data_IF_268988085641
#
_entry.id   IF_268988085641
#
_cell.length_a   1.000
_cell.length_b   1.000
_cell.length_c   1.000
_cell.angle_alpha   90.00
_cell.angle_beta   90.00
_cell.angle_gamma   90.00
#
_symmetry.space_group_name_H-M   'P 1'
#
loop_
_entity.id
_entity.type
_entity.pdbx_description
1 polymer ?
#
# COMPACT_ATOMS: atom_id res chain seq x y z
N UNK A 1 5.96 0.80 -14.26
CA UNK A 1 4.85 1.27 -13.19
C UNK A 1 4.93 -0.40 -12.73
N UNK A 2 5.07 -0.11 -11.19
CA UNK A 2 4.35 -1.50 -10.17
C UNK A 2 3.37 -1.25 -9.70
N UNK A 3 2.28 -2.54 -9.40
CA UNK A 3 1.62 -2.32 -8.22
C UNK A 3 1.26 -3.38 -7.86
N UNK A 4 0.62 -3.23 -7.09
CA UNK A 4 -0.11 -4.76 -6.12
C UNK A 4 -1.75 -4.41 -5.60
N UNK A 5 -2.58 -5.26 -6.15
CA UNK A 5 -3.76 -5.45 -5.35
C UNK A 5 -4.13 -7.00 -4.22
N UNK A 6 -4.33 -6.34 -3.23
CA UNK A 6 -4.61 -7.89 -2.35
C UNK A 6 -6.19 -7.68 -1.94
N UNK A 7 -7.30 -8.85 -1.74
CA UNK A 7 -8.21 -8.90 -1.24
C UNK A 7 -8.29 -10.24 -0.09
N UNK A 8 -9.25 -9.44 0.73
CA UNK A 8 -8.71 -10.32 2.01
C UNK A 8 -9.65 -11.45 2.35
N UNK A 9 -9.65 -12.12 2.53
CA UNK A 9 -10.95 -13.70 2.93
C UNK A 9 -12.15 -12.99 4.42
N UNK A 10 -11.40 -12.14 4.82
CA UNK A 10 -12.42 -11.34 5.96
C UNK A 10 -12.67 -10.18 5.85
N UNK A 11 -12.56 -10.09 4.53
CA UNK A 11 -13.13 -8.57 3.94
C UNK A 11 -12.27 -7.56 4.22
N UNK A 12 -12.15 -6.50 2.98
CA UNK A 12 -11.16 -5.51 3.22
C UNK A 12 -10.17 -5.83 1.98
N UNK A 13 -9.35 -4.45 1.37
CA UNK A 13 -8.79 -4.60 0.48
C UNK A 13 -7.47 -3.41 0.53
N UNK A 14 -6.68 -3.81 0.00
CA UNK A 14 -5.07 -3.43 -0.09
C UNK A 14 -4.74 -2.72 -1.59
N UNK A 15 -4.16 -1.74 -1.83
CA UNK A 15 -3.24 -1.95 -2.97
C UNK A 15 -2.63 -0.90 -3.14
N UNK A 16 -1.32 -0.95 -3.67
CA UNK A 16 -0.36 0.12 -3.82
C UNK A 16 -0.08 0.54 -5.47
N UNK A 17 -0.14 1.35 -6.08
CA UNK A 17 0.33 2.14 -7.43
C UNK A 17 1.50 2.60 -8.18
N UNK A 18 2.65 2.30 -7.73
CA UNK A 18 3.99 3.42 -8.41
C UNK A 18 4.10 3.40 -9.98
N UNK A 19 4.44 4.26 -10.72
CA UNK A 19 4.73 5.27 -12.05
C UNK A 19 3.71 3.95 -13.19
N UNK A 20 2.50 4.10 -12.82
CA UNK A 20 1.17 3.73 -14.00
C UNK A 20 1.03 5.04 -14.21
N UNK A 21 0.85 4.97 -15.70
CA UNK A 21 0.68 6.10 -16.50
C UNK A 21 -1.04 6.02 -16.85
N UNK A 22 -1.92 5.31 -16.33
CA UNK A 22 -3.47 4.73 -16.88
C UNK A 22 -4.05 4.75 -15.61
N UNK A 23 -5.19 5.19 -15.22
CA UNK A 23 -6.21 4.40 -14.26
C UNK A 23 -6.48 2.90 -14.59
N UNK A 24 -5.93 2.13 -13.79
CA UNK A 24 -6.08 0.24 -13.81
C UNK A 24 -6.64 0.17 -12.53
N UNK A 25 -7.15 -0.96 -12.09
CA UNK A 25 -8.06 -1.75 -11.07
C UNK A 25 -8.70 -0.72 -10.32
N UNK A 26 -8.31 -0.42 -9.00
CA UNK A 26 -8.77 0.14 -7.55
C UNK A 26 -8.57 2.13 -8.14
N UNK A 27 -7.57 2.40 -9.02
CA UNK A 27 -7.33 3.65 -9.07
C UNK A 27 -8.79 4.52 -10.13
N UNK A 28 -9.54 3.47 -10.97
CA UNK A 28 -10.41 3.75 -11.49
C UNK A 28 -11.37 4.16 -10.65
N UNK A 29 -11.86 3.69 -9.23
CA UNK A 29 -13.10 3.60 -9.02
C UNK A 29 -12.99 4.23 -7.27
N UNK A 30 -11.86 3.53 -6.77
CA UNK A 30 -11.56 4.15 -5.06
C UNK A 30 -10.71 5.29 -5.35
N UNK A 31 -10.79 6.17 -4.17
CA UNK A 31 -9.88 7.64 -3.43
C UNK A 31 -8.47 6.96 -3.53
N UNK A 32 -8.05 8.10 -4.75
CA UNK A 32 -6.35 7.86 -4.01
C UNK A 32 -5.50 8.42 -2.83
N UNK A 33 -4.85 7.72 -2.58
CA UNK A 33 -4.05 8.26 -1.02
C UNK A 33 -2.63 8.03 -1.71
N UNK A 34 -1.93 9.39 -0.80
CA UNK A 34 -0.37 8.82 -0.71
C UNK A 34 0.04 7.75 -0.03
N UNK A 35 0.66 6.65 -0.47
CA UNK A 35 1.04 6.06 -0.02
C UNK A 35 2.43 6.00 1.09
N UNK A 36 2.07 7.17 1.92
CA UNK A 36 3.10 7.82 3.13
C UNK A 36 2.77 7.65 4.25
N UNK A 37 3.56 7.41 5.68
CA UNK A 37 3.37 7.37 7.00
C UNK A 37 2.77 6.61 7.34
N UNK A 38 1.05 6.75 8.35
CA UNK A 38 0.18 5.20 8.42
C UNK A 38 0.13 4.14 6.99
N UNK A 39 0.07 4.49 5.46
CA UNK A 39 -0.03 4.57 4.26
C UNK A 39 0.93 3.44 3.43
N UNK A 40 2.13 4.07 4.54
CA UNK A 40 3.47 3.21 3.59
C UNK A 40 3.70 1.80 3.14
N UNK A 41 3.13 1.09 4.71
CA UNK A 41 3.04 -0.67 4.37
C UNK A 41 1.91 -1.11 4.25
N UNK A 42 1.87 -2.34 3.39
CA UNK A 42 0.85 -3.21 2.90
C UNK A 42 0.28 -3.65 4.23
N UNK A 43 1.09 -3.90 4.97
CA UNK A 43 0.28 -4.06 6.38
C UNK A 43 -0.38 -3.43 7.39
N UNK A 44 -0.01 -2.26 7.24
CA UNK A 44 -0.67 -0.66 7.78
C UNK A 44 -1.91 -0.67 6.71
N UNK A 45 -1.99 -0.63 5.63
CA UNK A 45 -3.52 -0.22 4.32
C UNK A 45 -4.17 -1.72 4.82
N UNK A 46 -3.89 -2.75 4.99
CA UNK A 46 -4.83 -3.96 5.58
C UNK A 46 -5.51 -3.81 6.75
N UNK A 47 -5.07 -2.68 7.52
CA UNK A 47 -5.64 -2.48 8.69
C UNK A 47 -5.45 -3.28 9.99
N UNK A 48 -4.05 -4.32 9.62
CA UNK A 48 -3.24 -4.79 10.62
C UNK A 48 -3.06 -4.40 11.57
N UNK A 49 -3.52 -4.61 13.23
CA UNK A 49 -3.13 -3.89 14.40
C UNK A 49 -1.71 -4.54 14.99
N UNK A 50 -1.21 -4.17 16.08
CA UNK A 50 -0.12 -4.55 16.47
C UNK A 50 1.47 -4.37 15.44
N UNK A 51 2.56 -4.54 16.24
CA UNK A 51 3.95 -4.38 15.57
C UNK A 51 4.12 -5.83 14.57
N UNK A 52 4.86 -5.45 13.70
CA UNK A 52 5.13 -6.36 12.64
C UNK A 52 6.38 -7.22 14.00
N UNK A 53 6.00 -8.51 13.66
CA UNK A 53 7.46 -9.26 14.28
C UNK A 53 8.76 -8.99 13.24
N UNK A 54 8.38 -9.03 11.80
CA UNK A 54 9.74 -8.47 11.07
C UNK A 54 9.94 -7.07 10.91
N UNK A 55 10.98 -7.06 10.88
CA UNK A 55 11.85 -5.01 10.30
C UNK A 55 11.17 -5.33 9.28
N UNK A 56 11.22 -4.09 8.59
CA UNK A 56 10.62 -3.45 7.21
C UNK A 56 12.07 -3.30 6.15
N UNK A 57 11.41 -4.11 4.78
CA UNK A 57 12.42 -4.20 3.93
C UNK A 57 12.95 -2.65 3.30
N UNK A 58 12.30 -2.21 3.93
CA UNK A 58 12.58 -0.55 3.33
C UNK A 58 12.20 0.56 4.20
N UNK A 59 13.06 1.57 4.88
CA UNK A 59 12.30 2.57 5.45
C UNK A 59 11.79 3.66 4.58
N UNK A 60 10.00 4.56 5.34
CA UNK A 60 9.89 5.71 4.03
C UNK A 60 11.24 6.75 3.89
N UNK A 61 12.20 6.92 4.92
CA UNK A 61 13.29 8.17 4.88
C UNK A 61 14.19 7.43 3.90
N UNK A 62 13.99 6.34 3.28
CA UNK A 62 15.40 5.36 2.54
C UNK A 62 14.67 6.00 1.18
N UNK A 63 13.45 6.61 1.05
CA UNK A 63 12.68 6.62 -0.75
C UNK A 63 13.19 8.22 -1.20
N UNK A 64 13.72 9.07 -0.12
CA UNK A 64 13.71 10.44 -1.00
C UNK A 64 15.18 10.77 -0.67
N UNK A 65 15.80 9.46 -0.79
CA UNK A 65 17.62 9.66 -0.74
C UNK A 65 17.89 9.31 -1.94
#
# INVERSE_FOLDING_TARGET
>A
GFWHEAYFMRGGMEAVYNDILQDIGFLRFAPIQPAKGAQFTARSRAGRTGESALPPAVLEEDLDR
#
